data_IF_317966062106
#
_entry.id   IF_317966062106
#
_cell.length_a   1.000
_cell.length_b   1.000
_cell.length_c   1.000
_cell.angle_alpha   90.00
_cell.angle_beta   90.00
_cell.angle_gamma   90.00
#
_symmetry.space_group_name_H-M   'P 1'
#
loop_
_entity.id
_entity.type
_entity.pdbx_description
1 polymer ?
#
# COMPACT_ATOMS: atom_id res chain seq x y z
N UNK A 1 20.87 -24.06 -7.01
CA UNK A 1 21.13 -23.27 -6.16
C UNK A 1 19.91 -22.99 -5.01
N UNK A 2 20.03 -23.20 -3.67
CA UNK A 2 18.75 -23.32 -2.29
C UNK A 2 18.57 -21.60 -2.47
N UNK A 3 17.56 -21.54 -3.15
CA UNK A 3 17.10 -20.04 -3.32
C UNK A 3 16.54 -19.18 -2.05
N UNK A 4 16.90 -19.70 -0.95
CA UNK A 4 16.39 -19.06 0.61
C UNK A 4 17.22 -19.45 1.63
N UNK A 5 18.46 -19.44 1.63
CA UNK A 5 19.67 -19.28 2.55
C UNK A 5 20.29 -17.42 2.82
N UNK A 6 20.02 -17.33 4.01
CA UNK A 6 20.29 -16.10 4.53
C UNK A 6 21.76 -16.54 5.44
N UNK A 7 22.39 -15.18 5.26
CA UNK A 7 23.67 -15.24 5.59
C UNK A 7 23.77 -14.57 6.98
N UNK A 8 24.01 -15.40 8.25
CA UNK A 8 23.69 -14.49 9.42
C UNK A 8 25.06 -13.50 9.57
N UNK A 9 24.52 -12.47 10.19
CA UNK A 9 25.13 -11.36 10.35
C UNK A 9 25.16 -10.74 11.82
N UNK A 10 26.50 -10.50 12.23
CA UNK A 10 26.33 -10.32 13.95
C UNK A 10 25.31 -9.02 14.17
N UNK A 11 25.34 -8.66 15.43
CA UNK A 11 24.73 -7.40 15.97
C UNK A 11 24.43 -6.16 15.93
N UNK A 12 26.22 -5.85 15.13
CA UNK A 12 26.91 -4.26 14.74
C UNK A 12 26.63 -3.96 13.20
N UNK A 13 26.13 -4.62 12.61
CA UNK A 13 26.24 -4.71 10.95
C UNK A 13 25.10 -3.38 11.01
N UNK A 14 26.06 -2.08 10.09
CA UNK A 14 25.60 -0.93 9.90
C UNK A 14 24.40 -1.18 8.68
N UNK A 15 24.59 -1.61 7.95
CA UNK A 15 23.55 -2.29 6.61
C UNK A 15 23.41 -4.10 6.84
N UNK A 16 22.60 -4.18 6.50
CA UNK A 16 21.75 -5.19 6.03
C UNK A 16 21.49 -5.88 4.91
N UNK A 17 22.48 -6.61 4.29
CA UNK A 17 22.03 -6.76 2.89
C UNK A 17 20.80 -7.77 2.28
N UNK A 18 20.06 -7.69 1.38
CA UNK A 18 18.98 -9.03 0.97
C UNK A 18 19.36 -10.33 1.25
N UNK A 19 20.51 -10.85 0.92
CA UNK A 19 21.21 -11.69 1.58
C UNK A 19 21.66 -12.39 2.64
N UNK A 20 21.22 -11.23 3.52
CA UNK A 20 21.78 -11.60 4.74
C UNK A 20 20.40 -11.20 6.16
N UNK A 21 20.86 -11.63 7.20
CA UNK A 21 19.89 -11.79 8.48
C UNK A 21 20.41 -11.89 9.60
N UNK A 22 19.61 -10.56 10.51
CA UNK A 22 20.21 -10.71 11.89
C UNK A 22 19.72 -11.84 12.66
N UNK A 23 19.49 -12.20 13.93
CA UNK A 23 18.84 -12.92 14.95
C UNK A 23 17.64 -12.55 14.76
N UNK A 24 17.36 -14.31 14.28
CA UNK A 24 15.57 -14.13 14.75
C UNK A 24 14.74 -13.24 14.96
N UNK A 25 14.83 -12.80 16.39
CA UNK A 25 14.30 -11.66 17.20
C UNK A 25 14.24 -10.58 16.55
N UNK A 26 15.59 -9.87 16.12
CA UNK A 26 15.68 -8.82 15.92
C UNK A 26 14.78 -8.67 14.30
N UNK A 27 15.06 -9.97 13.55
CA UNK A 27 14.54 -9.69 12.36
C UNK A 27 12.85 -9.86 12.53
N UNK A 28 12.27 -10.50 13.55
CA UNK A 28 10.72 -10.37 13.64
C UNK A 28 10.59 -9.22 14.01
N UNK A 29 11.50 -8.37 14.93
CA UNK A 29 11.13 -7.20 15.16
C UNK A 29 10.80 -5.88 13.85
N UNK A 30 12.04 -6.00 13.25
CA UNK A 30 12.03 -5.32 11.67
C UNK A 30 10.75 -5.79 10.94
N UNK A 31 10.38 -6.73 11.12
CA UNK A 31 9.24 -6.96 9.70
C UNK A 31 7.97 -6.31 10.66
N UNK A 32 8.16 -7.30 12.01
CA UNK A 32 6.52 -6.01 12.85
C UNK A 32 7.09 -4.86 12.08
N UNK A 33 7.97 -3.87 12.58
CA UNK A 33 8.11 -2.54 11.93
C UNK A 33 7.75 -1.92 10.59
N UNK A 34 8.04 -3.31 9.55
CA UNK A 34 7.43 -2.83 8.31
C UNK A 34 5.97 -3.19 7.61
N UNK A 35 5.26 -4.03 8.64
CA UNK A 35 4.08 -4.07 8.70
C UNK A 35 3.66 -2.65 8.97
N UNK A 36 3.60 -2.41 10.48
CA UNK A 36 3.34 -1.11 11.06
C UNK A 36 3.26 -0.16 10.06
N UNK A 37 4.52 0.34 9.22
CA UNK A 37 4.84 1.33 8.56
C UNK A 37 4.33 1.16 7.30
N UNK A 38 3.74 -0.14 6.92
CA UNK A 38 2.88 -0.46 5.59
C UNK A 38 1.59 -0.46 5.69
N UNK A 39 0.87 -0.84 7.18
CA UNK A 39 -0.14 -0.72 7.49
C UNK A 39 -1.33 0.43 6.73
N UNK A 40 -0.73 1.69 7.22
CA UNK A 40 -1.57 2.79 7.04
C UNK A 40 -2.24 3.08 5.21
N UNK A 41 -1.29 3.58 4.35
CA UNK A 41 -1.61 3.34 3.10
C UNK A 41 -2.48 1.42 2.39
N UNK A 42 -1.92 0.28 3.02
CA UNK A 42 -3.16 -0.50 2.73
C UNK A 42 -3.94 -0.75 3.20
N UNK A 43 -4.70 -0.60 4.57
CA UNK A 43 -5.38 -0.34 4.75
C UNK A 43 -6.57 1.18 4.52
N UNK A 44 -6.14 2.31 4.09
CA UNK A 44 -6.87 3.07 3.84
C UNK A 44 -7.71 2.56 2.55
N UNK A 45 -7.15 2.30 1.59
CA UNK A 45 -7.32 1.96 0.18
C UNK A 45 -8.55 1.04 0.36
N UNK A 46 -8.83 0.24 0.91
CA UNK A 46 -9.99 -0.80 0.84
C UNK A 46 -11.08 0.15 1.58
N UNK A 47 -10.79 0.68 2.72
CA UNK A 47 -11.55 1.60 3.41
C UNK A 47 -12.38 2.73 2.38
N UNK A 48 -11.57 3.23 2.43
CA UNK A 48 -12.16 4.32 0.79
C UNK A 48 -12.55 3.71 -0.24
N UNK A 49 -12.64 2.78 -0.50
CA UNK A 49 -13.24 2.09 -2.01
C UNK A 49 -14.44 0.94 -1.19
N UNK A 50 -14.87 0.81 -0.14
CA UNK A 50 -15.58 -0.24 0.48
C UNK A 50 -15.26 -1.67 0.51
N UNK A 51 -14.08 -1.91 0.38
CA UNK A 51 -13.60 -3.28 0.09
C UNK A 51 -12.88 -3.83 1.59
N UNK A 52 -13.22 -5.04 1.94
CA UNK A 52 -13.12 -5.55 3.12
C UNK A 52 -10.92 -5.66 3.20
N UNK A 53 -10.90 -4.65 4.61
CA UNK A 53 -9.72 -4.73 4.63
C UNK A 53 -8.84 -5.49 5.33
N UNK A 54 -9.25 -6.58 6.04
CA UNK A 54 -8.69 -7.73 6.34
C UNK A 54 -8.41 -8.38 5.11
N UNK A 55 -9.06 -8.52 4.11
CA UNK A 55 -9.17 -9.39 2.72
C UNK A 55 -7.80 -8.62 1.95
N UNK A 56 -7.75 -6.99 2.15
CA UNK A 56 -6.77 -6.47 1.23
C UNK A 56 -4.97 -6.93 1.93
N UNK A 57 -5.03 -6.56 3.04
CA UNK A 57 -4.01 -7.57 4.60
C UNK A 57 -3.49 -8.89 3.73
N UNK A 58 -4.51 -9.48 3.98
CA UNK A 58 -4.01 -11.09 3.56
C UNK A 58 -3.44 -11.21 2.28
N UNK A 59 -4.07 -10.72 1.03
CA UNK A 59 -3.81 -10.85 0.14
C UNK A 59 -2.04 -10.00 -0.23
N UNK A 60 -2.42 -8.72 0.23
CA UNK A 60 -1.16 -7.70 0.33
C UNK A 60 0.27 -8.94 1.01
N UNK A 61 0.01 -9.73 1.96
CA UNK A 61 0.89 -10.21 2.75
C UNK A 61 1.34 -11.43 1.27
N UNK A 62 0.29 -12.35 1.09
CA UNK A 62 0.48 -13.27 0.10
C UNK A 62 1.45 -13.07 -1.37
N UNK A 63 0.97 -11.81 -1.49
CA UNK A 63 1.56 -11.22 -2.79
C UNK A 63 2.90 -10.59 -2.52
N UNK A 64 2.97 -10.34 -1.38
CA UNK A 64 4.62 -9.87 -0.73
C UNK A 64 5.11 -11.24 -0.68
N UNK A 65 5.39 -12.54 -0.24
CA UNK A 65 5.91 -13.19 -0.03
C UNK A 65 5.84 -14.07 -1.83
N UNK A 66 5.08 -13.84 -2.44
CA UNK A 66 4.76 -14.22 -3.82
C UNK A 66 6.10 -13.33 -4.86
N UNK A 67 6.18 -11.96 -4.24
CA UNK A 67 7.03 -11.27 -5.33
C UNK A 67 8.77 -11.68 -5.09
N UNK A 68 8.90 -12.19 -3.29
CA UNK A 68 10.05 -12.12 -3.12
C UNK A 68 10.45 -13.77 -3.22
N UNK A 69 9.52 -14.93 -3.19
CA UNK A 69 9.57 -16.09 -4.41
C UNK A 69 10.31 -15.79 -5.91
N UNK A 70 9.04 -15.05 -6.48
CA UNK A 70 9.87 -15.18 -7.62
C UNK A 70 10.86 -14.42 -8.01
N UNK A 71 10.79 -13.17 -7.76
CA UNK A 71 12.46 -12.11 -7.74
C UNK A 71 13.62 -13.20 -7.21
N UNK A 72 13.67 -14.40 -6.08
CA UNK A 72 14.41 -14.94 -5.95
C UNK A 72 15.41 -14.00 -4.77
N UNK A 73 14.51 -13.48 -3.58
CA UNK A 73 14.88 -12.25 -2.44
C UNK A 73 16.18 -11.45 -3.13
N UNK A 74 15.96 -11.50 -4.08
CA UNK A 74 16.65 -10.17 -4.86
C UNK A 74 16.94 -8.75 -4.59
N UNK A 75 15.16 -8.29 -4.64
CA UNK A 75 14.43 -6.86 -4.81
C UNK A 75 13.88 -7.29 -3.36
N UNK A 76 14.24 -6.21 -2.29
CA UNK A 76 13.38 -6.18 -0.48
C UNK A 76 12.53 -5.23 -0.99
N UNK A 77 10.65 -5.55 -1.43
CA UNK A 77 9.93 -4.96 -1.75
C UNK A 77 8.52 -5.27 -1.04
N UNK A 78 7.64 -4.44 -0.28
CA UNK A 78 6.30 -4.79 -0.07
C UNK A 78 5.44 -4.70 -0.96
N UNK A 79 4.48 -5.42 -1.00
CA UNK A 79 3.33 -5.09 -1.88
C UNK A 79 2.05 -4.53 -1.28
N UNK A 80 1.90 -3.34 -1.12
CA UNK A 80 0.48 -2.51 -0.58
C UNK A 80 -0.16 -1.91 -1.73
N UNK A 81 -1.52 -1.77 -1.26
CA UNK A 81 -3.00 -0.57 -1.85
C UNK A 81 -1.92 0.17 -2.46
N UNK A 82 -2.55 0.73 -4.24
CA UNK A 82 -1.89 1.58 -4.66
C UNK A 82 -3.39 2.68 -4.69
N UNK A 83 -2.59 4.02 -4.49
CA UNK A 83 -4.08 5.03 -4.86
C UNK A 83 -4.45 5.06 -5.69
N UNK A 84 -3.87 5.02 -6.83
CA UNK A 84 -3.87 5.08 -8.39
C UNK A 84 -5.28 4.72 -8.49
N UNK A 85 -5.25 3.21 -7.91
CA UNK A 85 -6.94 2.52 -8.35
C UNK A 85 -7.76 3.07 -7.40
N UNK A 86 -8.20 4.33 -6.72
CA UNK A 86 -9.42 4.08 -6.11
C UNK A 86 -10.26 4.80 -6.43
N UNK A 87 -9.53 6.22 -7.48
CA UNK A 87 -10.60 6.54 -8.44
C UNK A 87 -11.59 5.47 -9.51
N UNK A 88 -10.57 5.04 -10.06
CA UNK A 88 -11.66 3.41 -11.33
C UNK A 88 -12.44 3.05 -10.69
N UNK A 89 -11.92 2.73 -9.47
CA UNK A 89 -12.89 1.42 -8.31
C UNK A 89 -13.63 2.08 -7.91
N UNK A 90 -13.70 3.33 -7.17
CA UNK A 90 -15.15 3.62 -7.03
C UNK A 90 -16.15 4.46 -8.34
N UNK A 91 -15.66 4.25 -9.36
CA UNK A 91 -16.91 4.47 -10.36
C UNK A 91 -16.99 2.93 -10.72
N UNK A 92 -16.12 2.15 -10.94
CA UNK A 92 -17.04 0.97 -11.72
C UNK A 92 -17.67 0.15 -10.35
N UNK A 93 -17.40 0.35 -9.30
CA UNK A 93 -18.71 0.22 -8.41
C UNK A 93 -19.76 1.01 -8.06
N UNK A 94 -19.74 2.38 -8.37
CA UNK A 94 -20.85 3.06 -8.50
C UNK A 94 -21.94 2.45 -9.73
N UNK A 95 -20.74 1.98 -10.88
CA UNK A 95 -21.27 1.60 -12.34
C UNK A 95 -22.13 0.50 -12.29
N UNK A 96 -21.38 -0.54 -11.61
CA UNK A 96 -21.87 -1.93 -12.18
C UNK A 96 -21.22 -2.85 -11.03
N UNK A 97 -21.32 -2.19 -10.02
CA UNK A 97 -21.27 -2.61 -8.42
C UNK A 97 -19.68 -3.49 -7.85
N UNK A 98 -19.77 -4.13 -6.89
CA UNK A 98 -18.29 -4.37 -6.62
C UNK A 98 -17.71 -5.42 -7.19
N UNK A 99 -18.19 -6.26 -7.82
CA UNK A 99 -17.37 -7.73 -8.78
C UNK A 99 -17.09 -7.08 -9.70
N UNK A 100 -17.62 -5.78 -10.62
CA UNK A 100 -16.72 -5.47 -11.36
C UNK A 100 -15.90 -4.29 -11.39
N UNK A 101 -15.68 -3.82 -10.43
CA UNK A 101 -14.28 -4.03 -9.96
C UNK A 101 -13.17 -4.15 -9.68
N UNK A 102 -13.63 -5.25 -9.23
CA UNK A 102 -12.57 -6.74 -8.72
C UNK A 102 -11.69 -7.15 -10.22
N UNK A 103 -12.78 -7.31 -10.93
CA UNK A 103 -12.63 -7.63 -12.61
C UNK A 103 -12.19 -6.57 -13.51
N UNK A 104 -11.74 -5.24 -13.14
CA UNK A 104 -11.23 -4.27 -13.37
C UNK A 104 -9.65 -4.94 -12.96
N UNK A 105 -10.06 -4.73 -11.95
CA UNK A 105 -8.70 -4.88 -11.14
C UNK A 105 -7.53 -6.33 -11.35
N UNK A 106 -8.14 -7.41 -11.56
CA UNK A 106 -7.75 -8.44 -12.17
C UNK A 106 -7.19 -8.08 -13.85
N UNK A 107 -8.05 -7.19 -14.47
CA UNK A 107 -7.59 -6.70 -15.64
C UNK A 107 -6.44 -6.04 -15.87
N UNK A 108 -5.91 -5.26 -14.73
CA UNK A 108 -5.17 -4.69 -14.20
C UNK A 108 -3.81 -5.49 -14.21
N UNK A 109 -4.11 -6.47 -13.32
CA UNK A 109 -2.73 -7.16 -13.06
C UNK A 109 -2.51 -8.25 -13.97
N UNK A 110 -3.38 -8.41 -15.25
CA UNK A 110 -2.96 -9.26 -16.10
C UNK A 110 -2.34 -8.31 -16.95
N UNK A 111 -2.51 -6.89 -17.60
CA UNK A 111 -2.17 -6.37 -18.21
C UNK A 111 -0.60 -5.64 -17.97
N UNK A 112 -0.30 -5.57 -16.42
CA UNK A 112 1.11 -4.91 -15.81
C UNK A 112 1.84 -6.61 -16.15
N UNK A 113 1.58 -7.72 -15.95
CA UNK A 113 1.56 -9.18 -15.77
C UNK A 113 2.62 -8.87 -17.66
N UNK A 114 1.34 -8.23 -18.62
CA UNK A 114 1.82 -8.56 -19.64
C UNK A 114 2.94 -7.15 -20.09
N UNK A 115 2.66 -6.16 -19.21
CA UNK A 115 4.15 -5.11 -19.84
C UNK A 115 5.14 -6.04 -19.55
N UNK A 116 4.93 -6.60 -18.24
CA UNK A 116 6.29 -7.26 -17.62
C UNK A 116 7.16 -7.86 -18.14
N UNK A 117 6.39 -8.81 -18.75
CA UNK A 117 6.44 -9.69 -20.00
C UNK A 117 7.78 -9.11 -21.39
N UNK A 118 6.65 -8.23 -22.03
CA UNK A 118 7.51 -7.48 -23.14
C UNK A 118 8.73 -6.74 -22.39
N UNK A 119 8.52 -5.90 -21.36
CA UNK A 119 9.97 -5.45 -20.54
C UNK A 119 10.97 -6.12 -20.62
N UNK A 120 10.72 -7.82 -20.62
CA UNK A 120 11.63 -9.43 -20.12
C UNK A 120 11.82 -9.36 -21.27
N UNK A 121 11.65 -9.26 -22.83
CA UNK A 121 12.31 -9.67 -23.90
C UNK A 121 13.19 -8.46 -24.56
N UNK A 122 12.38 -7.35 -24.68
CA UNK A 122 12.56 -5.75 -25.38
C UNK A 122 13.51 -4.83 -24.26
N UNK A 123 13.34 -4.95 -23.16
CA UNK A 123 14.10 -4.39 -22.31
C UNK A 123 13.65 -2.94 -21.85
N UNK A 124 13.96 -2.22 -21.17
CA UNK A 124 13.27 -0.76 -20.35
C UNK A 124 12.86 0.41 -21.30
N UNK A 125 14.10 0.47 -22.41
CA UNK A 125 14.36 2.01 -22.76
C UNK A 125 12.99 2.27 -23.63
N UNK A 126 12.21 2.05 -24.38
CA UNK A 126 10.94 2.41 -24.32
C UNK A 126 9.82 3.33 -23.55
N UNK A 127 10.10 2.42 -22.24
CA UNK A 127 9.22 2.93 -20.92
C UNK A 127 9.71 4.46 -20.56
N UNK A 128 11.44 4.42 -20.48
CA UNK A 128 12.32 5.87 -19.94
C UNK A 128 12.05 6.63 -21.34
N UNK A 129 12.01 6.61 -22.31
CA UNK A 129 11.20 7.14 -23.38
C UNK A 129 10.10 7.57 -22.86
N UNK A 130 9.25 7.11 -23.01
CA UNK A 130 7.30 7.35 -22.91
C UNK A 130 6.84 7.46 -21.34
N UNK A 131 7.61 7.26 -20.35
CA UNK A 131 7.87 7.87 -18.61
C UNK A 131 9.02 8.83 -18.34
N UNK A 132 9.30 9.95 -18.67
CA UNK A 132 10.70 10.94 -18.42
C UNK A 132 10.47 11.07 -17.04
N UNK A 133 11.10 12.24 -16.23
CA UNK A 133 11.22 11.79 -14.64
C UNK A 133 9.77 13.28 -14.47
N UNK A 134 9.80 14.10 -15.79
CA UNK A 134 8.48 14.99 -15.45
C UNK A 134 6.86 14.44 -15.80
N UNK A 135 7.46 13.14 -16.64
CA UNK A 135 5.82 12.23 -16.57
C UNK A 135 5.42 12.10 -15.76
N UNK A 136 6.37 11.23 -14.77
CA UNK A 136 6.46 10.36 -13.70
C UNK A 136 6.05 11.18 -12.62
N UNK A 137 6.95 11.99 -12.28
CA UNK A 137 6.73 13.09 -11.39
C UNK A 137 5.19 14.01 -11.04
N UNK A 138 4.62 13.76 -12.56
CA UNK A 138 3.42 14.75 -12.54
C UNK A 138 2.27 14.02 -12.30
N UNK A 139 2.16 12.32 -12.85
CA UNK A 139 1.26 11.48 -12.75
C UNK A 139 1.44 11.32 -11.06
N UNK A 140 2.20 11.04 -10.29
CA UNK A 140 2.08 10.81 -9.00
C UNK A 140 2.40 12.55 -8.02
N UNK A 141 2.25 13.21 -8.57
CA UNK A 141 1.45 14.70 -8.02
C UNK A 141 0.00 14.34 -8.58
N UNK A 142 -0.27 14.14 -9.22
CA UNK A 142 -2.03 14.03 -9.53
C UNK A 142 -2.34 12.85 -8.53
N UNK A 143 -1.87 11.53 -8.68
CA UNK A 143 -2.87 10.78 -7.65
C UNK A 143 -2.49 11.68 -6.09
N UNK A 144 -1.51 12.09 -6.07
CA UNK A 144 -1.87 12.70 -4.54
C UNK A 144 -3.25 14.15 -4.55
N UNK A 145 -3.37 14.85 -5.67
CA UNK A 145 -4.29 15.66 -5.59
C UNK A 145 -5.62 15.29 -5.45
N UNK A 146 -5.61 13.96 -5.92
CA UNK A 146 -7.05 13.58 -6.08
C UNK A 146 -7.60 13.06 -5.12
N UNK A 147 -6.61 12.93 -4.06
CA UNK A 147 -7.00 12.25 -2.66
C UNK A 147 -7.42 13.64 -1.97
N UNK A 148 -7.25 14.46 -2.13
CA UNK A 148 -6.87 16.20 -1.57
C UNK A 148 -8.67 16.17 -1.14
N UNK A 149 -9.81 15.91 -2.27
CA UNK A 149 -11.18 16.13 -1.42
C UNK A 149 -11.47 14.80 -0.29
N UNK A 150 -11.05 13.70 -0.24
CA UNK A 150 -11.18 12.76 0.52
C UNK A 150 -11.08 13.08 1.46
N UNK A 151 -9.41 13.88 2.16
CA UNK A 151 -8.72 13.86 2.71
C UNK A 151 -9.09 15.02 3.67
N UNK A 152 -9.66 16.11 2.87
CA UNK A 152 -10.61 17.37 3.48
C UNK A 152 -12.11 16.58 3.87
N UNK A 153 -12.43 15.64 3.41
CA UNK A 153 -13.91 15.22 3.63
C UNK A 153 -13.98 14.78 5.10
N UNK A 154 -12.75 13.95 4.89
CA UNK A 154 -12.42 13.24 6.48
C UNK A 154 -12.01 14.16 7.59
N UNK A 155 -10.89 15.31 7.39
CA UNK A 155 -10.91 16.05 8.35
C UNK A 155 -12.01 17.01 8.34
N UNK A 156 -12.99 17.22 8.09
CA UNK A 156 -14.10 18.10 8.15
C UNK A 156 -15.00 17.32 9.32
N UNK A 157 -14.83 16.05 8.87
CA UNK A 157 -15.99 15.01 10.01
C UNK A 157 -15.34 14.87 11.31
N UNK A 158 -14.00 14.89 11.76
CA UNK A 158 -13.34 15.17 13.23
C UNK A 158 -12.60 16.33 13.23
N UNK A 159 -12.49 17.37 13.04
CA UNK A 159 -11.23 18.37 13.14
C UNK A 159 -10.77 18.48 14.07
N UNK A 160 -11.08 18.28 15.19
CA UNK A 160 -10.12 17.79 16.52
C UNK A 160 -9.59 17.50 16.37
N UNK A 161 -9.88 16.16 16.41
CA UNK A 161 -8.82 14.71 16.06
C UNK A 161 -7.85 15.11 15.18
N UNK A 162 -8.35 15.17 13.57
CA UNK A 162 -7.44 15.51 12.16
C UNK A 162 -6.61 16.70 12.65
N UNK A 163 -6.55 17.74 13.80
CA UNK A 163 -5.77 18.49 14.03
C UNK A 163 -4.65 18.57 14.97
N UNK A 164 -4.97 17.42 16.07
CA UNK A 164 -4.12 17.11 16.94
C UNK A 164 -2.89 16.27 16.53
N UNK A 165 -4.06 15.15 15.30
CA UNK A 165 -3.35 14.47 14.64
C UNK A 165 -2.27 14.78 13.66
N UNK A 166 -2.45 15.58 12.77
CA UNK A 166 -1.83 16.49 11.81
C UNK A 166 -0.36 17.36 12.52
N UNK A 167 -0.81 17.71 14.04
CA UNK A 167 0.01 18.65 14.95
C UNK A 167 1.30 17.39 15.00
N UNK A 168 0.42 16.79 15.48
CA UNK A 168 1.84 15.63 16.03
C UNK A 168 2.25 14.67 15.02
N UNK A 169 1.99 14.59 13.81
CA UNK A 169 2.94 13.73 13.02
C UNK A 169 4.09 14.84 12.53
N UNK A 170 3.59 16.22 11.98
CA UNK A 170 4.22 17.24 11.27
C UNK A 170 5.58 17.48 12.64
N UNK A 171 5.21 17.76 13.94
CA UNK A 171 6.23 17.87 15.03
C UNK A 171 7.20 16.38 15.14
N UNK A 172 6.16 15.70 15.00
CA UNK A 172 7.16 14.42 15.30
C UNK A 172 8.57 14.16 14.23
N UNK A 173 7.96 14.39 12.69
CA UNK A 173 8.72 14.53 12.07
C UNK A 173 9.88 15.45 12.06
N UNK A 174 9.47 16.62 12.39
CA UNK A 174 10.18 18.02 12.72
C UNK A 174 11.35 17.72 13.89
N UNK A 175 10.95 16.74 14.29
CA UNK A 175 12.00 16.79 16.08
C UNK A 175 12.50 15.82 16.29
N UNK A 176 11.99 14.56 15.45
CA UNK A 176 12.49 13.30 15.73
C UNK A 176 12.90 12.40 14.19
N UNK A 177 14.57 11.87 14.73
CA UNK A 177 14.46 11.81 12.94
C UNK A 177 15.28 10.31 13.33
N UNK A 178 15.54 9.20 12.46
CA UNK A 178 15.95 7.84 12.61
C UNK A 178 14.42 7.15 12.90
N UNK A 179 14.52 6.26 13.75
CA UNK A 179 13.45 4.98 13.38
C UNK A 179 12.25 5.89 14.20
N UNK A 180 12.03 6.79 14.93
CA UNK A 180 11.30 7.77 15.63
C UNK A 180 10.52 8.13 14.44
N UNK A 181 11.31 8.95 13.22
CA UNK A 181 10.72 9.67 12.93
C UNK A 181 9.82 8.77 11.13
N UNK A 182 10.55 7.56 10.91
CA UNK A 182 9.62 6.68 10.58
C UNK A 182 8.97 5.74 10.88
N UNK A 183 7.81 5.66 12.25
CA UNK A 183 7.24 5.50 12.76
C UNK A 183 5.92 6.34 13.41
N UNK A 184 6.63 8.05 12.70
CA UNK A 184 5.79 9.31 13.11
C UNK A 184 4.76 8.47 12.48
N UNK A 185 3.99 8.35 11.47
CA UNK A 185 2.36 8.35 11.43
C UNK A 185 2.03 7.46 11.47
N UNK A 186 2.61 6.11 12.41
CA UNK A 186 1.58 5.52 13.32
C UNK A 186 1.32 5.88 14.81
N UNK A 187 2.48 6.37 15.01
CA UNK A 187 2.55 7.20 16.35
C UNK A 187 1.79 8.69 16.55
N UNK A 188 0.98 8.85 15.82
CA UNK A 188 0.11 10.14 14.87
C UNK A 188 -1.04 9.57 15.21
N UNK A 189 -1.24 8.52 14.51
CA UNK A 189 -2.51 8.20 14.30
C UNK A 189 -2.93 7.47 15.45
N UNK A 190 -2.18 6.62 15.85
CA UNK A 190 -2.25 5.64 17.42
C UNK A 190 -2.87 7.25 18.58
N UNK A 191 -2.08 7.76 18.71
CA UNK A 191 -2.46 9.44 19.55
C UNK A 191 -3.74 9.32 19.15
N UNK A 192 -4.24 9.95 18.06
CA UNK A 192 -5.44 10.46 16.96
C UNK A 192 -6.37 9.53 17.63
N UNK A 193 -6.63 8.13 17.65
CA UNK A 193 -7.20 7.11 17.59
C UNK A 193 -7.53 6.90 19.54
N UNK A 194 -6.69 7.60 20.42
CA UNK A 194 -6.95 7.11 21.83
C UNK A 194 -7.61 9.02 21.91
N UNK A 195 -7.45 9.90 20.95
CA UNK A 195 -7.91 11.22 21.62
C UNK A 195 -9.59 10.67 21.16
N UNK A 196 -9.66 10.46 19.96
CA UNK A 196 -11.25 10.02 19.37
C UNK A 196 -12.28 8.99 20.37
N UNK A 197 -11.31 8.15 20.71
CA UNK A 197 -12.07 7.21 22.06
C UNK A 197 -12.12 7.75 23.43
N UNK A 198 -11.92 9.05 23.66
CA UNK A 198 -11.27 9.42 24.57
C UNK A 198 -12.83 10.90 24.62
N UNK A 199 -13.21 11.05 23.60
CA UNK A 199 -14.31 12.13 22.87
C UNK A 199 -15.59 11.36 22.74
N UNK A 200 -15.62 10.24 22.96
CA UNK A 200 -16.59 8.88 22.93
C UNK A 200 -17.08 9.08 21.44
N UNK A 201 -16.21 9.44 20.45
CA UNK A 201 -16.27 9.13 18.59
C UNK A 201 -16.05 8.03 18.22
N UNK A 202 -15.43 6.76 18.69
CA UNK A 202 -15.57 5.59 18.68
C UNK A 202 -16.25 4.60 18.90
N UNK A 203 -17.25 3.88 17.98
CA UNK A 203 -17.69 2.70 18.18
C UNK A 203 -17.16 1.90 18.50
N UNK A 204 -17.20 1.17 19.60
CA UNK A 204 -16.67 -0.08 20.19
C UNK A 204 -17.16 -1.27 19.73
N UNK A 205 -18.29 -1.49 19.81
CA UNK A 205 -19.48 -2.05 19.47
C UNK A 205 -19.06 -3.40 18.71
N UNK A 206 -18.86 -2.82 17.30
CA UNK A 206 -17.70 -3.79 16.61
C UNK A 206 -16.60 -5.14 16.89
N UNK A 207 -15.93 -4.61 18.18
CA UNK A 207 -14.68 -5.01 18.34
C UNK A 207 -14.87 -6.27 19.39
N UNK A 208 -16.29 -6.20 20.21
CA UNK A 208 -16.67 -6.88 20.97
C UNK A 208 -17.70 -8.18 20.62
N UNK A 209 -17.99 -7.73 19.39
CA UNK A 209 -18.75 -8.59 18.03
C UNK A 209 -17.76 -9.50 17.31
N UNK A 210 -16.69 -9.34 17.42
CA UNK A 210 -15.44 -9.87 16.72
C UNK A 210 -14.74 -11.36 16.77
N UNK A 211 -15.21 -11.97 15.97
CA UNK A 211 -14.69 -13.05 16.63
C UNK A 211 -12.94 -13.44 16.35
N UNK A 212 -12.76 -14.12 17.44
CA UNK A 212 -11.21 -14.24 17.52
C UNK A 212 -10.55 -14.50 16.82
N UNK A 213 -10.78 -15.71 15.79
CA UNK A 213 -10.56 -16.27 14.44
C UNK A 213 -11.36 -16.69 13.49
N UNK A 214 -11.52 -15.43 12.56
CA UNK A 214 -12.19 -15.19 11.29
C UNK A 214 -11.56 -15.05 10.01
N UNK A 215 -12.52 -16.07 9.00
CA UNK A 215 -11.58 -15.89 7.78
C UNK A 215 -12.45 -14.62 7.13
N UNK A 216 -11.04 -13.79 6.12
CA UNK A 216 -11.30 -12.92 5.20
C UNK A 216 -12.74 -13.04 4.67
N UNK A 217 -13.69 -11.87 4.29
CA UNK A 217 -14.28 -11.80 3.27
C UNK A 217 -13.84 -11.86 1.99
N UNK A 218 -14.76 -12.82 0.70
CA UNK A 218 -14.15 -12.84 -0.02
C UNK A 218 -15.25 -12.77 -1.02
N UNK A 219 -15.11 -12.12 -2.05
CA UNK A 219 -15.79 -11.41 -3.06
C UNK A 219 -15.53 -11.99 -4.72
N UNK A 220 -16.26 -12.10 -5.66
CA UNK A 220 -15.64 -12.91 -6.97
C UNK A 220 -15.89 -11.99 -7.92
N UNK A 221 -14.86 -11.90 -9.14
CA UNK A 221 -14.89 -10.61 -9.84
C UNK A 221 -15.90 -10.80 -10.77
N UNK A 222 -16.36 -9.99 -11.67
CA UNK A 222 -17.54 -10.08 -12.40
C UNK A 222 -16.99 -9.19 -13.93
N UNK A 223 -16.64 -9.91 -15.11
CA UNK A 223 -15.87 -9.02 -16.16
C UNK A 223 -17.16 -8.03 -16.46
N UNK A 224 -17.10 -6.92 -17.13
CA UNK A 224 -17.32 -6.06 -17.97
C UNK A 224 -16.86 -5.12 -18.60
N UNK A 225 -16.53 -5.24 -19.94
CA UNK A 225 -15.83 -4.39 -21.10
C UNK A 225 -15.84 -3.25 -20.74
N UNK A 226 -17.62 -2.56 -20.51
CA UNK A 226 -17.67 -1.06 -20.18
C UNK A 226 -16.74 -0.55 -18.96
N UNK A 227 -16.09 -1.14 -18.20
CA UNK A 227 -15.19 -0.34 -16.68
C UNK A 227 -13.64 -0.38 -16.78
N UNK A 228 -13.59 -1.29 -18.18
CA UNK A 228 -12.23 -1.85 -18.53
C UNK A 228 -11.22 -0.43 -18.51
N UNK A 229 -11.83 0.72 -19.65
CA UNK A 229 -11.18 1.72 -19.78
C UNK A 229 -11.11 2.77 -18.92
N UNK A 230 -11.58 2.61 -17.63
CA UNK A 230 -11.51 3.52 -16.38
C UNK A 230 -10.07 3.66 -15.65
N UNK A 231 -9.76 1.96 -15.98
CA UNK A 231 -8.66 1.46 -15.18
C UNK A 231 -7.10 1.53 -16.21
N UNK A 232 -7.27 2.04 -17.10
CA UNK A 232 -6.19 2.14 -17.85
C UNK A 232 -5.19 3.40 -17.22
N UNK A 233 -5.42 4.57 -17.33
CA UNK A 233 -4.44 5.53 -16.48
C UNK A 233 -4.31 4.97 -15.05
N UNK A 234 -4.38 4.17 -14.83
CA UNK A 234 -4.07 3.71 -13.10
C UNK A 234 -2.97 2.52 -13.44
N UNK A 235 -3.27 1.88 -14.56
CA UNK A 235 -2.14 1.19 -15.45
C UNK A 235 -1.04 1.93 -15.55
N UNK A 236 -1.19 2.39 -16.10
CA UNK A 236 0.03 3.96 -16.69
C UNK A 236 0.58 4.25 -14.88
N UNK A 237 -0.03 4.61 -14.00
CA UNK A 237 0.80 5.45 -12.68
C UNK A 237 1.22 3.86 -11.92
N UNK A 238 0.56 2.96 -12.22
CA UNK A 238 1.49 2.13 -11.40
C UNK A 238 2.68 1.24 -12.27
N UNK A 239 2.75 1.64 -13.80
CA UNK A 239 4.18 1.31 -14.31
C UNK A 239 4.89 2.48 -13.79
N UNK A 240 4.64 3.43 -13.89
CA UNK A 240 5.38 4.68 -13.70
C UNK A 240 6.16 4.59 -12.29
N UNK A 241 5.19 4.39 -10.90
CA UNK A 241 5.54 4.21 -9.67
C UNK A 241 6.30 3.15 -9.42
N UNK A 242 6.16 1.75 -10.71
CA UNK A 242 7.08 0.72 -10.11
C UNK A 242 8.45 0.81 -10.79
N UNK A 243 8.80 2.01 -11.50
CA UNK A 243 9.82 2.06 -12.49
C UNK A 243 10.91 2.84 -11.44
N UNK A 244 9.56 3.72 -10.91
CA UNK A 244 10.53 4.90 -10.11
C UNK A 244 10.62 4.28 -8.61
N UNK A 245 9.84 3.36 -7.92
CA UNK A 245 10.68 2.70 -6.85
C UNK A 245 12.30 1.09 -6.87
N UNK A 246 12.10 1.01 -8.31
CA UNK A 246 13.13 0.39 -8.29
C UNK A 246 14.35 0.73 -8.71
N UNK A 247 14.14 2.29 -9.14
CA UNK A 247 15.65 2.78 -9.50
C UNK A 247 15.88 3.90 -8.23
N UNK A 248 15.23 4.25 -7.39
CA UNK A 248 15.32 4.71 -6.39
C UNK A 248 16.26 3.82 -5.52
#
# INVERSE_FOLDING_TARGET
MTKLSWKYVGPDADVVAPDERLSWPRTLGIGAQHVVAMFGATFLVPVLTGFPPATTLLFSGVGTILFLLITGNRLPSYLGSSFSVIAPVTAAVASQGTGSALGGLVAVGLLLILIGAVVHVIGTRWLDLTLPPVVTGAIVALIGFNLAPAAKTNFEAGPLVGLVTLVLLVGALAFFRGLIGRLAIFGAVVIGYLLALALGEVDTAPIAEAAWIGLPQFQTPTFSLAVLPLFLPAVIALVAENIGHVKS
#
